data_IF_094288653163
#
_entry.id   IF_094288653163
#
_cell.length_a   1.000
_cell.length_b   1.000
_cell.length_c   1.000
_cell.angle_alpha   90.00
_cell.angle_beta   90.00
_cell.angle_gamma   90.00
#
_symmetry.space_group_name_H-M   'P 1'
#
loop_
_entity.id
_entity.type
_entity.pdbx_description
1 polymer ?
#
# COMPACT_ATOMS: atom_id res chain seq x y z
N UNK A 1 33.47 33.23 -16.84
CA UNK A 1 33.26 30.89 -16.74
C UNK A 1 32.04 30.89 -16.27
N UNK A 2 31.37 30.29 -17.60
CA UNK A 2 30.52 29.45 -17.95
C UNK A 2 30.11 28.31 -16.54
N UNK A 3 29.83 28.67 -15.81
CA UNK A 3 29.63 27.10 -15.19
C UNK A 3 28.19 26.23 -15.36
N UNK A 4 28.66 25.21 -16.32
CA UNK A 4 27.29 24.34 -16.46
C UNK A 4 27.25 23.67 -15.04
N UNK A 5 26.16 24.25 -14.82
CA UNK A 5 25.60 23.09 -13.90
C UNK A 5 25.27 22.22 -14.14
N UNK A 6 25.58 21.25 -14.25
CA UNK A 6 25.23 19.87 -13.72
C UNK A 6 24.13 19.82 -13.28
N UNK A 7 22.60 19.60 -13.64
CA UNK A 7 21.66 19.09 -12.48
C UNK A 7 22.24 17.39 -12.52
N UNK A 8 22.34 16.27 -11.84
CA UNK A 8 22.86 15.38 -11.63
C UNK A 8 21.37 14.78 -11.45
N UNK A 9 20.60 14.20 -12.74
CA UNK A 9 19.32 13.45 -12.07
C UNK A 9 19.93 12.04 -12.15
N UNK A 10 20.28 12.02 -10.00
CA UNK A 10 19.63 10.47 -9.68
C UNK A 10 18.32 9.97 -10.18
N UNK A 11 18.65 9.08 -11.06
CA UNK A 11 17.89 8.05 -11.76
C UNK A 11 17.53 6.89 -10.66
N UNK A 12 16.15 7.13 -9.40
CA UNK A 12 15.60 6.34 -9.39
C UNK A 12 15.31 5.30 -10.02
N UNK A 13 16.51 4.19 -8.62
CA UNK A 13 16.48 2.90 -8.63
C UNK A 13 15.64 2.34 -7.63
N UNK A 14 14.82 3.52 -6.83
CA UNK A 14 14.34 3.10 -5.68
C UNK A 14 12.85 2.34 -5.86
N UNK A 15 11.73 2.56 -7.16
CA UNK A 15 10.92 1.77 -7.20
C UNK A 15 11.37 0.26 -7.43
N UNK A 16 11.77 0.19 -8.25
CA UNK A 16 12.37 -1.44 -8.57
C UNK A 16 13.13 -2.58 -7.24
N UNK A 17 13.77 -1.98 -6.69
CA UNK A 17 14.11 -1.86 -4.87
C UNK A 17 13.09 -2.27 -4.68
N UNK A 18 12.38 -1.66 -4.06
CA UNK A 18 10.92 -1.15 -3.08
C UNK A 18 9.93 -2.14 -3.78
N UNK A 19 9.77 -2.68 -4.65
CA UNK A 19 8.61 -3.47 -5.65
C UNK A 19 8.98 -4.60 -5.29
N UNK A 20 10.56 -5.39 -5.07
CA UNK A 20 10.74 -6.58 -5.14
C UNK A 20 10.40 -6.91 -3.31
N UNK A 21 10.37 -6.33 -2.58
CA UNK A 21 10.33 -6.22 -0.86
C UNK A 21 8.58 -5.84 -0.44
N UNK A 22 8.19 -5.39 -1.19
CA UNK A 22 6.87 -5.15 -0.90
C UNK A 22 5.32 -5.37 -1.79
N UNK A 23 4.43 -6.61 -0.93
CA UNK A 23 3.23 -6.84 -1.20
C UNK A 23 2.40 -5.83 -1.13
N UNK A 24 1.73 -5.49 -2.31
CA UNK A 24 0.44 -4.03 -2.32
C UNK A 24 -0.71 -4.43 -1.84
N UNK A 25 -1.50 -3.97 -1.47
CA UNK A 25 -3.24 -4.20 -1.07
C UNK A 25 -4.12 -2.83 -1.83
N UNK A 26 -4.92 -3.50 -2.52
CA UNK A 26 -5.99 -2.61 -2.88
C UNK A 26 -7.55 -2.78 -3.06
N UNK A 27 -8.81 -2.12 -3.03
CA UNK A 27 -9.80 -2.18 -3.06
C UNK A 27 -10.63 -1.49 -3.74
N UNK A 28 -11.31 -2.12 -4.96
CA UNK A 28 -12.10 -1.28 -5.92
C UNK A 28 -13.53 -1.55 -5.73
N UNK A 29 -13.80 -0.13 -5.24
CA UNK A 29 -15.53 -0.09 -5.07
C UNK A 29 -16.54 -0.38 -6.20
N UNK A 30 -17.46 -1.02 -6.27
CA UNK A 30 -18.16 -0.99 -7.34
C UNK A 30 -18.64 0.22 -8.05
N UNK A 31 -18.72 1.76 -7.53
CA UNK A 31 -18.88 2.84 -7.14
C UNK A 31 -18.41 3.92 -6.52
N UNK A 32 -18.61 5.01 -7.48
CA UNK A 32 -18.17 6.71 -6.41
C UNK A 32 -18.98 6.68 -5.26
N UNK A 33 -20.07 6.19 -5.38
CA UNK A 33 -21.72 6.28 -4.60
C UNK A 33 -21.26 6.38 -3.07
N UNK A 34 -21.53 7.21 -1.96
CA UNK A 34 -20.94 7.33 -0.40
C UNK A 34 -21.03 6.01 0.13
N UNK A 35 -22.44 5.00 -0.24
CA UNK A 35 -22.62 3.80 0.33
C UNK A 35 -21.30 2.92 -0.36
N UNK A 36 -21.29 2.51 -1.47
CA UNK A 36 -20.53 1.27 -2.36
C UNK A 36 -18.64 2.06 -1.51
N UNK A 37 -18.76 3.06 -1.45
CA UNK A 37 -17.50 3.49 -0.61
C UNK A 37 -17.66 3.56 0.61
N UNK A 38 -18.14 3.16 1.37
CA UNK A 38 -18.40 2.70 2.76
C UNK A 38 -18.28 0.99 2.70
N UNK A 39 -18.98 0.33 1.98
CA UNK A 39 -18.56 -0.91 1.42
C UNK A 39 -17.34 -1.43 1.61
N UNK A 40 -16.70 -0.73 0.45
CA UNK A 40 -15.35 -1.06 0.28
C UNK A 40 -14.21 -0.94 1.56
N UNK A 41 -14.80 0.14 2.52
CA UNK A 41 -14.12 0.04 3.62
C UNK A 41 -14.46 -1.11 4.63
N UNK A 42 -15.63 -1.90 4.59
CA UNK A 42 -16.08 -2.90 5.43
C UNK A 42 -14.87 -4.44 4.77
N UNK A 43 -15.43 -4.32 3.41
CA UNK A 43 -14.57 -5.78 3.12
C UNK A 43 -12.98 -5.27 3.11
N UNK A 44 -12.61 -3.98 2.79
CA UNK A 44 -11.21 -3.66 2.94
C UNK A 44 -10.38 -4.65 4.82
N UNK A 45 -11.41 -4.17 5.40
CA UNK A 45 -10.92 -3.85 6.68
C UNK A 45 -11.06 -5.81 7.16
N UNK A 46 -12.07 -6.04 6.67
CA UNK A 46 -12.19 -7.98 6.65
C UNK A 46 -11.35 -8.72 6.19
N UNK A 47 -10.83 -8.22 5.08
CA UNK A 47 -9.68 -9.08 3.92
C UNK A 47 -8.47 -8.74 4.72
N UNK A 48 -8.24 -7.29 5.01
CA UNK A 48 -7.08 -7.07 5.65
C UNK A 48 -6.82 -7.93 6.97
N UNK A 49 -7.78 -7.93 8.17
CA UNK A 49 -7.76 -9.07 9.23
C UNK A 49 -7.18 -10.41 9.13
N UNK A 50 -8.18 -10.93 7.95
CA UNK A 50 -7.26 -12.27 7.18
C UNK A 50 -6.10 -12.31 6.87
N UNK A 51 -5.67 -11.79 5.84
CA UNK A 51 -3.91 -11.33 5.34
C UNK A 51 -3.48 -11.14 6.79
N UNK A 52 -3.41 -10.54 7.70
CA UNK A 52 -2.59 -10.02 8.40
C UNK A 52 -2.00 -11.55 9.35
N UNK A 53 -3.34 -12.28 9.47
CA UNK A 53 -3.79 -13.07 10.11
C UNK A 53 -2.65 -14.71 9.57
N UNK A 54 -2.90 -14.56 8.28
CA UNK A 54 -1.89 -15.64 7.21
C UNK A 54 -0.51 -15.01 7.18
N UNK A 55 -0.42 -13.61 7.30
CA UNK A 55 0.94 -13.28 6.74
C UNK A 55 1.87 -13.10 8.29
N UNK A 56 1.48 -13.50 9.71
CA UNK A 56 2.20 -13.22 10.61
C UNK A 56 3.34 -13.99 10.72
N UNK A 57 3.86 -14.65 10.10
CA UNK A 57 4.73 -15.88 10.11
C UNK A 57 5.77 -15.65 9.08
N UNK A 58 5.33 -14.75 7.69
CA UNK A 58 5.63 -14.17 6.54
C UNK A 58 7.04 -13.37 6.63
N UNK A 59 7.88 -14.03 6.20
CA UNK A 59 9.28 -12.68 6.32
C UNK A 59 9.83 -12.42 4.73
N UNK A 60 9.04 -12.92 4.01
CA UNK A 60 9.55 -12.32 2.45
C UNK A 60 8.28 -11.77 1.77
N UNK A 61 8.68 -10.80 0.79
CA UNK A 61 7.43 -10.56 -0.13
C UNK A 61 7.18 -11.70 -0.99
N UNK A 62 7.84 -12.40 -1.43
CA UNK A 62 7.25 -13.56 -1.98
C UNK A 62 7.12 -15.10 -1.52
N UNK A 63 7.13 -15.28 -0.60
CA UNK A 63 6.07 -15.77 0.37
C UNK A 63 5.01 -14.86 0.84
N UNK A 64 4.88 -13.58 0.98
CA UNK A 64 3.25 -13.13 1.28
C UNK A 64 2.63 -13.42 -0.03
N UNK A 65 3.13 -13.15 -1.44
CA UNK A 65 2.53 -13.66 -2.59
C UNK A 65 1.93 -14.38 -2.72
N UNK A 66 2.79 -15.81 -2.36
CA UNK A 66 2.61 -17.09 -2.72
C UNK A 66 1.39 -17.36 -1.24
N UNK A 67 1.34 -16.53 -0.27
CA UNK A 67 0.45 -17.09 0.66
C UNK A 67 -0.99 -16.26 -0.09
N UNK A 68 -0.93 -15.42 -0.52
CA UNK A 68 -1.88 -14.61 -1.26
C UNK A 68 -2.93 -15.10 -2.48
N UNK A 69 -1.79 -15.56 -3.03
CA UNK A 69 -1.81 -16.29 -4.37
C UNK A 69 -3.25 -17.98 -3.87
N UNK A 70 -2.57 -18.57 -2.91
CA UNK A 70 -3.04 -19.68 -2.07
C UNK A 70 -3.62 -19.92 -1.74
N UNK A 71 -4.51 -18.24 -1.36
CA UNK A 71 -5.85 -18.34 -0.55
C UNK A 71 -6.77 -17.12 -1.59
N UNK A 72 -6.59 -16.88 -2.35
CA UNK A 72 -7.61 -16.03 -3.38
C UNK A 72 -9.12 -16.58 -3.02
N UNK A 73 -9.29 -17.59 -3.21
CA UNK A 73 -10.88 -18.10 -2.70
C UNK A 73 -11.30 -17.48 -1.56
N UNK A 74 -10.38 -17.94 -0.32
CA UNK A 74 -11.20 -17.47 0.96
C UNK A 74 -11.05 -16.08 0.65
N UNK A 75 -9.87 -15.47 0.55
CA UNK A 75 -10.02 -13.72 0.06
C UNK A 75 -11.58 -13.53 -0.01
N UNK A 76 -11.70 -14.49 -1.66
CA UNK A 76 -13.36 -13.34 -1.89
C UNK A 76 -14.60 -13.79 -1.30
N UNK A 77 -14.12 -15.01 -0.43
CA UNK A 77 -15.27 -15.48 0.17
C UNK A 77 -15.36 -14.62 1.47
N UNK A 78 -14.03 -14.13 2.54
CA UNK A 78 -14.33 -13.32 3.37
C UNK A 78 -15.17 -11.72 3.01
N UNK A 79 -14.79 -11.23 1.56
CA UNK A 79 -15.30 -10.29 1.23
C UNK A 79 -16.70 -10.10 0.70
N UNK A 80 -17.10 -11.55 -0.09
CA UNK A 80 -18.31 -11.79 -0.31
C UNK A 80 -19.30 -11.90 1.14
N UNK A 81 -18.75 -12.33 2.40
CA UNK A 81 -19.85 -12.23 3.14
C UNK A 81 -19.71 -10.91 3.66
N UNK A 82 -18.92 -9.87 3.61
CA UNK A 82 -19.32 -8.60 3.74
C UNK A 82 -20.08 -8.00 3.16
N UNK A 83 -20.04 -8.27 1.95
CA UNK A 83 -21.08 -7.32 0.87
C UNK A 83 -22.48 -8.01 1.17
N UNK A 84 -22.62 -9.33 1.08
CA UNK A 84 -23.90 -10.08 1.52
C UNK A 84 -24.46 -9.29 2.99
N UNK A 85 -23.42 -9.24 4.00
CA UNK A 85 -24.23 -8.73 5.48
C UNK A 85 -24.59 -7.14 5.65
N UNK A 86 -24.13 -6.59 4.54
CA UNK A 86 -24.06 -4.89 4.48
C UNK A 86 -25.69 -4.94 3.44
N UNK A 87 -25.65 -6.25 2.56
CA UNK A 87 -27.55 -6.08 1.88
C UNK A 87 -27.06 -6.04 0.18
N UNK A 88 -25.98 -6.45 0.02
CA UNK A 88 -25.59 -6.41 -1.08
C UNK A 88 -26.02 -7.50 -1.81
N UNK A 89 -25.58 -7.82 -3.14
CA UNK A 89 -25.01 -9.41 -3.89
C UNK A 89 -24.58 -8.65 -5.06
N UNK A 90 -23.17 -7.89 -4.91
CA UNK A 90 -22.18 -7.68 -6.23
C UNK A 90 -20.87 -9.20 -6.04
N UNK A 91 -20.87 -9.19 -7.55
CA UNK A 91 -19.67 -9.93 -7.28
C UNK A 91 -18.35 -9.75 -6.80
N UNK A 92 -17.72 -10.14 -6.40
CA UNK A 92 -16.02 -9.72 -5.71
C UNK A 92 -15.20 -10.53 -6.74
N UNK A 93 -14.14 -10.19 -6.61
CA UNK A 93 -12.65 -11.07 -7.44
C UNK A 93 -11.77 -10.71 -6.36
N UNK A 94 -10.87 -11.71 -6.56
CA UNK A 94 -9.59 -11.37 -6.08
C UNK A 94 -8.51 -11.94 -6.88
N UNK A 95 -7.24 -11.23 -6.71
CA UNK A 95 -6.12 -11.56 -7.68
C UNK A 95 -4.74 -10.72 -7.02
N UNK A 96 -3.84 -11.63 -7.78
CA UNK A 96 -2.48 -11.13 -7.90
C UNK A 96 -1.79 -10.94 -8.50
N UNK A 97 -1.58 -10.07 -8.64
CA UNK A 97 -0.90 -8.85 -10.05
C UNK A 97 -0.08 -7.75 -10.01
N UNK A 98 0.67 -7.52 -10.74
CA UNK A 98 1.52 -6.58 -11.29
C UNK A 98 0.16 -5.46 -11.49
N UNK A 99 0.22 -4.17 -10.46
CA UNK A 99 -0.33 -2.66 -10.59
C UNK A 99 0.56 -1.77 -10.51
N UNK A 100 -0.32 -0.69 -11.40
CA UNK A 100 0.93 0.85 -11.05
C UNK A 100 -0.25 1.54 -10.16
N UNK A 101 1.35 2.02 -9.29
CA UNK A 101 0.57 2.64 -8.23
C UNK A 101 0.72 4.31 -8.47
N UNK A 102 0.09 5.30 -8.10
CA UNK A 102 0.77 6.10 -7.85
C UNK A 102 1.48 6.73 -7.01
N UNK A 103 2.04 7.54 -6.50
CA UNK A 103 2.52 8.18 -5.03
C UNK A 103 1.19 8.36 -4.16
N UNK A 104 2.19 7.50 -3.49
CA UNK A 104 1.45 7.70 -1.81
C UNK A 104 2.08 8.61 -0.45
N UNK A 105 1.55 8.66 0.37
CA UNK A 105 2.29 9.70 1.58
C UNK A 105 0.91 8.94 2.55
N UNK A 106 1.72 8.43 3.56
CA UNK A 106 0.99 7.41 4.67
C UNK A 106 1.71 8.16 6.11
N UNK A 107 1.22 8.96 6.99
CA UNK A 107 2.42 9.40 8.14
C UNK A 107 3.22 10.08 7.09
N UNK A 108 4.58 9.52 8.03
CA UNK A 108 5.76 10.44 7.51
C UNK A 108 6.19 9.69 6.60
N UNK A 109 5.46 8.56 5.94
CA UNK A 109 5.99 7.57 4.91
C UNK A 109 5.76 7.86 3.23
N UNK A 110 6.91 7.96 2.36
CA UNK A 110 6.20 8.35 0.86
C UNK A 110 6.44 6.82 -0.01
N UNK A 111 5.45 6.61 -0.80
CA UNK A 111 5.61 5.28 -1.30
C UNK A 111 5.90 6.03 -2.61
N UNK A 112 7.08 5.93 -3.69
CA UNK A 112 6.85 6.48 -4.80
C UNK A 112 5.95 5.58 -5.61
N UNK A 113 5.54 6.02 -6.80
CA UNK A 113 5.06 5.51 -8.20
C UNK A 113 5.20 4.63 -8.73
N UNK A 114 4.80 3.98 -9.34
CA UNK A 114 5.61 2.68 -10.31
C UNK A 114 4.45 1.27 -10.11
N UNK A 115 5.63 0.33 -10.91
CA UNK A 115 4.51 -1.05 -10.68
C UNK A 115 4.71 -2.10 -9.74
N UNK A 116 4.18 -2.20 -8.87
CA UNK A 116 4.30 -3.25 -7.93
C UNK A 116 3.19 -4.69 -7.64
N UNK A 117 3.75 -5.84 -7.45
CA UNK A 117 2.96 -6.69 -7.29
C UNK A 117 1.95 -6.47 -6.15
N UNK A 118 0.39 -6.49 -6.10
CA UNK A 118 -0.39 -6.17 -4.98
C UNK A 118 -1.70 -7.27 -5.44
N UNK A 119 -1.96 -7.83 -4.22
CA UNK A 119 -3.52 -8.32 -4.01
C UNK A 119 -4.71 -7.45 -4.54
N UNK A 120 -5.08 -7.36 -5.31
CA UNK A 120 -6.36 -6.59 -5.62
C UNK A 120 -7.68 -7.27 -5.40
N UNK A 121 -8.38 -6.50 -4.79
CA UNK A 121 -9.96 -7.12 -4.59
C UNK A 121 -10.56 -5.97 -5.16
N UNK A 122 -11.85 -6.22 -6.10
CA UNK A 122 -12.48 -5.69 -6.55
C UNK A 122 -14.19 -6.44 -6.45
N UNK A 123 -14.93 -5.21 -5.97
CA UNK A 123 -16.14 -5.33 -6.07
C UNK A 123 -17.44 -4.92 -6.99
N UNK A 124 -18.11 -5.43 -7.56
CA UNK A 124 -18.92 -5.00 -8.07
C UNK A 124 -18.15 -4.78 -9.99
N UNK A 125 -18.13 -3.78 -10.52
CA UNK A 125 -17.90 -3.63 -11.60
C UNK A 125 -16.24 -2.64 -11.50
N UNK A 126 -15.97 -2.50 -9.81
CA UNK A 126 -14.78 -2.19 -9.97
C UNK A 126 -14.39 -0.41 -10.50
N UNK A 127 -15.81 0.01 -10.62
CA UNK A 127 -15.49 2.03 -10.98
C UNK A 127 -15.17 2.71 -10.01
N UNK A 128 -15.61 2.58 -9.22
CA UNK A 128 -15.12 2.98 -7.89
C UNK A 128 -14.10 3.42 -7.50
N UNK A 129 -13.83 4.90 -6.54
CA UNK A 129 -12.11 4.85 -5.72
C UNK A 129 -11.69 3.92 -5.48
N UNK A 130 -10.35 3.74 -5.74
CA UNK A 130 -9.26 2.60 -4.67
C UNK A 130 -9.88 3.02 -3.47
N UNK A 131 -9.11 2.14 -2.45
CA UNK A 131 -8.41 2.04 -1.35
C UNK A 131 -6.70 2.11 -1.77
N UNK A 132 -6.15 2.24 -1.29
CA UNK A 132 -4.43 1.61 -1.74
C UNK A 132 -3.81 1.59 -0.13
N UNK A 133 -3.08 0.74 -0.17
CA UNK A 133 -2.14 0.44 1.32
C UNK A 133 -0.75 -0.53 0.56
N UNK A 134 0.37 -0.84 1.75
CA UNK A 134 1.02 -1.70 2.04
C UNK A 134 0.79 -3.10 2.61
N UNK A 135 0.53 -4.51 2.26
CA UNK A 135 0.26 -5.15 2.66
C UNK A 135 1.44 -6.10 3.39
N UNK A 136 2.29 -6.30 2.55
CA UNK A 136 3.63 -6.94 3.40
C UNK A 136 4.83 -5.59 2.51
N UNK A 137 5.40 -5.41 4.06
CA UNK A 137 5.62 -5.67 5.67
C UNK A 137 4.27 -5.05 5.93
N UNK A 138 3.68 -5.53 7.25
CA UNK A 138 2.31 -5.03 7.48
C UNK A 138 2.42 -3.66 7.92
N UNK A 139 1.92 -2.60 6.91
CA UNK A 139 1.35 -1.17 7.42
C UNK A 139 0.08 -1.15 7.36
N UNK A 140 -0.71 -1.93 6.64
CA UNK A 140 -2.71 -2.18 6.30
C UNK A 140 -3.24 -2.29 7.86
N UNK A 141 -2.79 -3.07 8.78
CA UNK A 141 -3.39 -3.25 9.80
C UNK A 141 -2.74 -3.10 11.26
N UNK A 142 -2.95 -1.77 11.85
CA UNK A 142 -2.43 -1.60 13.46
C UNK A 142 -3.77 -2.12 13.82
N UNK A 143 -3.41 -2.47 15.23
CA UNK A 143 -4.69 -3.21 16.09
C UNK A 143 -5.36 -1.49 16.65
N UNK A 144 -5.18 -0.72 15.85
CA UNK A 144 -6.06 1.05 15.90
C UNK A 144 -6.22 1.32 14.42
N UNK A 145 -7.45 1.23 13.69
CA UNK A 145 -7.89 1.99 12.69
C UNK A 145 -7.64 3.37 12.12
N UNK A 146 -6.66 3.26 11.60
CA UNK A 146 -6.09 3.98 11.25
C UNK A 146 -6.11 5.73 11.38
N UNK A 147 -4.82 6.23 12.06
CA UNK A 147 -4.26 7.52 11.27
C UNK A 147 -2.69 7.82 12.23
N UNK A 148 -2.31 6.77 12.61
CA UNK A 148 -0.61 7.13 13.11
C UNK A 148 -0.21 5.85 12.58
N UNK A 149 1.00 6.07 12.04
CA UNK A 149 2.11 4.83 11.50
C UNK A 149 2.50 4.86 13.40
N UNK A 150 2.17 3.86 13.90
CA UNK A 150 2.64 3.10 15.09
C UNK A 150 4.07 2.62 15.07
N UNK A 151 4.67 2.65 16.09
CA UNK A 151 6.23 2.50 16.06
C UNK A 151 6.31 1.05 15.49
N UNK A 152 5.63 -0.11 15.65
CA UNK A 152 5.28 -1.33 15.09
C UNK A 152 5.40 -1.53 13.65
N UNK A 153 4.69 -0.66 12.99
CA UNK A 153 4.64 -0.64 11.44
C UNK A 153 6.16 -0.11 10.99
N UNK A 154 6.79 0.53 11.62
CA UNK A 154 7.59 0.99 11.22
C UNK A 154 9.08 0.16 11.70
N UNK A 155 9.12 -0.33 12.51
CA UNK A 155 10.11 -1.57 12.86
C UNK A 155 9.42 -2.92 11.63
N UNK A 156 8.43 -2.70 11.68
CA UNK A 156 8.22 -3.92 10.61
C UNK A 156 8.80 -3.70 9.19
N UNK A 157 8.78 -2.38 8.27
CA UNK A 157 9.28 -1.93 7.54
C UNK A 157 10.73 -1.63 7.61
N UNK A 158 11.65 -1.37 8.53
CA UNK A 158 12.99 -1.12 9.09
C UNK A 158 13.31 -3.15 9.25
N UNK A 159 12.74 -3.79 9.36
CA UNK A 159 13.11 -5.03 9.37
C UNK A 159 13.38 -5.67 7.47
N UNK A 160 12.55 -5.16 6.68
CA UNK A 160 13.10 -5.71 5.87
C UNK A 160 13.31 -4.46 4.72
N UNK A 161 13.89 -3.74 5.16
CA UNK A 161 14.65 -2.44 4.61
C UNK A 161 16.11 -2.12 4.52
N UNK A 162 16.68 -1.89 3.77
CA UNK A 162 18.20 -1.09 4.60
C UNK A 162 17.72 0.16 4.79
N UNK A 163 18.73 1.06 6.05
CA UNK A 163 18.58 1.72 6.54
C UNK A 163 18.30 3.35 5.26
N UNK A 164 19.10 3.06 3.97
CA UNK A 164 19.07 3.71 3.06
C UNK A 164 17.92 3.70 2.46
N UNK A 165 17.62 3.11 1.66
CA UNK A 165 15.86 2.26 1.46
C UNK A 165 15.10 3.47 2.46
N UNK A 166 15.17 2.67 4.24
CA UNK A 166 13.81 3.51 4.61
C UNK A 166 14.00 5.07 4.49
N UNK A 167 15.45 5.85 4.91
CA UNK A 167 15.68 6.76 4.98
C UNK A 167 14.98 7.46 3.15
N UNK A 168 14.89 7.38 2.48
CA UNK A 168 14.53 7.28 1.08
C UNK A 168 13.10 7.77 1.16
N UNK A 169 12.29 6.94 2.18
CA UNK A 169 10.94 6.89 2.22
C UNK A 169 10.50 8.14 3.14
N UNK A 170 11.11 8.19 4.08
CA UNK A 170 11.00 9.12 4.80
C UNK A 170 11.05 10.91 4.43
N UNK A 171 12.34 10.95 3.93
CA UNK A 171 12.25 11.91 3.40
C UNK A 171 11.86 12.56 1.77
N UNK A 172 10.85 13.43 2.68
CA UNK A 172 9.51 13.97 1.57
C UNK A 172 10.64 14.82 0.32
N UNK A 173 9.93 14.47 -0.92
CA UNK A 173 10.86 14.97 -2.43
C UNK A 173 10.73 16.51 -1.74
N UNK A 174 9.63 16.97 -1.38
CA UNK A 174 9.34 18.56 -1.33
C UNK A 174 9.99 19.06 -0.31
N UNK A 175 11.15 19.09 0.36
CA UNK A 175 11.88 19.61 1.82
C UNK A 175 13.00 20.26 0.49
N UNK A 176 12.19 21.72 -0.62
CA UNK A 176 13.26 22.81 -0.83
C UNK A 176 14.00 23.21 0.59
N UNK A 177 14.95 23.12 0.43
CA UNK A 177 16.28 23.77 2.17
C UNK A 177 16.38 25.27 1.32
N UNK A 178 15.21 26.21 1.60
CA UNK A 178 15.32 27.66 1.54
C UNK A 178 16.36 27.91 2.75
N UNK A 179 17.55 28.11 2.35
CA UNK A 179 18.48 28.95 3.06
C UNK A 179 18.27 30.46 3.47
N UNK A 180 17.36 30.85 4.21
CA UNK A 180 17.21 32.06 4.35
C UNK A 180 18.39 32.65 5.47
N UNK A 181 19.35 33.29 4.62
CA UNK A 181 20.26 34.25 5.50
C UNK A 181 19.72 35.29 6.08
N UNK A 182 20.21 35.05 7.60
CA UNK A 182 19.64 36.78 8.61
C UNK A 182 20.69 37.60 8.85
N UNK A 183 20.70 38.35 7.82
CA UNK A 183 21.87 39.43 8.08
C UNK A 183 21.26 39.98 9.44
N UNK A 184 22.70 40.13 10.23
CA UNK A 184 23.01 40.81 11.25
C UNK A 184 22.71 42.33 11.43
#
# INVERSE_FOLDING_TARGET
MLFLGVYIWQEQHMPEELSAKVLRFHVLANSDSEADQELKLDVRDAVGVYMNRLLADAATQEESVKIAQEHLEDIQEVAGEVIAREGYDYPVTAAVEWTEFPDKTYGDYHMPAGSYEALRVVIGEGKGRNWWCVMFPNMCFSDTVFEVVEDEAKENLYQVMTLHEYRKMIESPDKEVRFRYLPF
#
